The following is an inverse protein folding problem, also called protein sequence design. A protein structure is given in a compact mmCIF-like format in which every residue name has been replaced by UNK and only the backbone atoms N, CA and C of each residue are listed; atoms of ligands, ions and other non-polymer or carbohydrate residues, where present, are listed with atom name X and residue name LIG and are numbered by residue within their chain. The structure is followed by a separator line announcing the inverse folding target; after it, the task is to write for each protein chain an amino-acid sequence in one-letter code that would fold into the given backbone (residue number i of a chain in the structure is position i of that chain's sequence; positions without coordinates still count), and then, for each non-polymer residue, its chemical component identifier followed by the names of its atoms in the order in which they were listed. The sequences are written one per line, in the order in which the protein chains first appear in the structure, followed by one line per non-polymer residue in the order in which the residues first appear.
data_IF_170844822908
#
_entry.id   IF_170844822908
#
_cell.length_a   1.000
_cell.length_b   1.000
_cell.length_c   1.000
_cell.angle_alpha   90.00
_cell.angle_beta   90.00
_cell.angle_gamma   90.00
#
_symmetry.space_group_name_H-M   'P 1'
#
loop_
_entity.id
_entity.type
_entity.pdbx_description
1 polymer ?
#
# COMPACT_ATOMS: atom_id res chain seq x y z
N UNK A 1 34.19 -9.81 -21.16
CA UNK A 1 33.49 -10.32 -20.12
C UNK A 1 32.66 -9.26 -19.14
N UNK A 2 31.07 -9.08 -19.74
CA UNK A 2 30.44 -8.02 -18.88
C UNK A 2 29.19 -8.91 -18.37
N UNK A 3 29.91 -9.67 -17.06
CA UNK A 3 28.39 -9.80 -16.37
C UNK A 3 27.93 -8.60 -15.64
N UNK A 4 26.62 -8.07 -16.26
CA UNK A 4 25.51 -7.80 -15.91
C UNK A 4 24.96 -8.59 -14.36
N UNK A 5 25.41 -8.22 -12.89
CA UNK A 5 25.36 -8.52 -12.25
C UNK A 5 23.59 -7.65 -12.06
N UNK A 6 22.48 -8.70 -12.41
CA UNK A 6 20.78 -8.38 -11.98
C UNK A 6 21.19 -8.41 -10.71
N UNK A 7 20.72 -7.62 -10.29
CA UNK A 7 20.56 -6.72 -8.47
C UNK A 7 18.70 -7.57 -9.07
N UNK A 8 18.73 -8.57 -8.17
CA UNK A 8 17.17 -9.04 -8.17
C UNK A 8 16.39 -7.83 -7.56
N UNK A 9 15.96 -6.90 -8.38
CA UNK A 9 15.18 -6.04 -7.54
C UNK A 9 14.11 -7.19 -6.48
N UNK A 10 14.22 -7.42 -5.37
CA UNK A 10 13.33 -7.45 -4.35
C UNK A 10 11.97 -7.45 -4.70
N UNK A 11 11.27 -8.05 -4.60
CA UNK A 11 9.63 -7.99 -5.14
C UNK A 11 9.04 -6.77 -4.04
N UNK A 12 8.86 -5.58 -4.31
CA UNK A 12 9.29 -4.87 -3.66
C UNK A 12 7.78 -4.84 -2.82
N UNK A 13 8.09 -5.39 -1.18
CA UNK A 13 7.39 -5.57 -0.35
C UNK A 13 6.00 -4.61 -0.57
N UNK A 14 4.99 -5.26 -0.68
CA UNK A 14 3.43 -4.74 -1.11
C UNK A 14 2.63 -4.91 0.56
N UNK A 15 2.14 -3.48 1.07
CA UNK A 15 1.84 -3.78 2.08
C UNK A 15 -0.10 -3.31 1.82
N UNK A 16 -1.15 -3.96 2.36
CA UNK A 16 -2.03 -3.48 2.69
C UNK A 16 -2.60 -2.56 3.82
N UNK A 17 -2.85 -1.63 4.24
CA UNK A 17 -3.34 -0.82 5.07
C UNK A 17 -4.38 -0.45 5.37
N UNK A 18 -4.80 -1.09 6.82
CA UNK A 18 -6.41 -0.87 6.88
C UNK A 18 -6.18 0.21 8.84
N UNK A 19 -6.82 0.86 8.98
CA UNK A 19 -7.68 1.22 10.12
C UNK A 19 -7.85 0.36 11.13
N UNK A 20 -7.71 -0.05 12.14
CA UNK A 20 -7.86 -1.11 13.33
C UNK A 20 -9.54 -0.35 13.96
N UNK A 21 -10.20 -1.35 14.20
CA UNK A 21 -11.60 -1.35 14.87
C UNK A 21 -12.42 -1.79 13.79
N UNK A 22 -13.86 -1.50 14.40
CA UNK A 22 -14.99 -1.79 13.57
C UNK A 22 -15.40 -0.59 12.39
N UNK A 23 -14.76 -0.18 11.43
CA UNK A 23 -14.82 0.91 10.56
C UNK A 23 -14.78 0.21 9.45
N UNK A 24 -16.19 0.58 8.78
CA UNK A 24 -16.54 0.22 7.34
C UNK A 24 -15.42 0.32 6.04
N UNK A 25 -15.09 1.51 6.18
CA UNK A 25 -14.22 2.32 5.50
C UNK A 25 -13.03 2.06 5.84
N UNK A 26 -12.00 1.03 6.16
CA UNK A 26 -11.08 1.17 6.85
C UNK A 26 -9.58 0.85 5.89
N UNK A 27 -9.86 0.66 4.66
CA UNK A 27 -8.57 0.28 3.62
C UNK A 27 -8.18 1.29 2.91
N UNK A 28 -6.66 1.51 2.96
CA UNK A 28 -6.14 2.43 2.11
C UNK A 28 -6.10 2.08 0.78
N UNK A 29 -6.69 3.34 -0.10
CA UNK A 29 -6.15 2.56 -1.49
C UNK A 29 -6.06 3.46 -2.57
N UNK A 30 -5.43 3.52 -3.82
CA UNK A 30 -5.20 4.54 -4.48
C UNK A 30 -5.72 4.08 -5.55
N UNK A 31 -6.82 5.15 -5.84
CA UNK A 31 -7.85 5.19 -7.25
C UNK A 31 -7.21 5.97 -7.90
N UNK A 32 -7.02 4.63 -9.11
CA UNK A 32 -6.46 5.57 -10.58
C UNK A 32 -6.72 6.56 -11.60
N UNK A 33 -8.26 6.69 -11.21
CA UNK A 33 -9.29 7.69 -11.85
C UNK A 33 -9.03 8.76 -11.37
N UNK A 34 -8.84 8.77 -9.93
CA UNK A 34 -9.07 9.99 -8.91
C UNK A 34 -7.58 10.55 -8.66
N UNK A 35 -6.34 9.52 -9.46
CA UNK A 35 -4.71 9.67 -8.97
C UNK A 35 -5.32 10.39 -7.36
N UNK A 36 -5.16 10.05 -6.75
CA UNK A 36 -5.32 9.67 -5.00
C UNK A 36 -5.88 8.84 -4.18
N UNK A 37 -5.06 8.87 -3.21
CA UNK A 37 -5.26 8.38 -1.61
C UNK A 37 -6.92 8.74 -1.03
N UNK A 38 -7.53 7.25 -0.39
CA UNK A 38 -8.30 7.81 0.17
C UNK A 38 -9.04 6.45 0.62
N UNK A 39 -9.48 6.18 2.06
CA UNK A 39 -10.19 5.01 2.45
C UNK A 39 -11.58 4.20 2.15
N UNK A 40 -11.96 3.25 1.61
CA UNK A 40 -12.95 3.04 1.34
C UNK A 40 -13.28 1.24 1.97
N UNK A 41 -14.31 0.69 1.80
CA UNK A 41 -14.86 -0.82 1.86
C UNK A 41 -13.99 -1.37 1.42
N UNK A 42 -13.35 -2.78 1.46
CA UNK A 42 -12.18 -3.03 0.77
C UNK A 42 -12.63 -4.03 -0.49
N UNK A 43 -14.12 -3.74 -0.90
CA UNK A 43 -14.69 -4.47 -2.07
C UNK A 43 -14.80 -3.91 -3.63
N UNK A 44 -13.87 -4.21 -4.59
CA UNK A 44 -14.53 -4.01 -5.75
C UNK A 44 -14.50 -2.79 -5.99
N UNK A 45 -13.27 -1.97 -6.20
CA UNK A 45 -12.87 -0.68 -7.35
C UNK A 45 -12.03 -1.56 -7.99
N UNK A 46 -12.09 -2.20 -9.28
CA UNK A 46 -11.25 -2.29 -10.45
C UNK A 46 -10.47 -1.32 -10.90
N UNK A 47 -10.93 -0.20 -10.50
CA UNK A 47 -9.70 1.06 -10.76
C UNK A 47 -8.92 1.49 -9.90
N UNK A 48 -9.27 0.55 -8.87
CA UNK A 48 -8.11 0.87 -7.28
C UNK A 48 -6.91 -0.36 -7.03
N UNK A 49 -5.82 0.58 -6.34
CA UNK A 49 -4.57 0.01 -6.23
C UNK A 49 -4.86 -0.53 -4.48
N UNK A 50 -4.84 -1.84 -4.37
CA UNK A 50 -5.11 -1.97 -2.83
C UNK A 50 -3.88 -2.28 -1.92
N UNK A 51 -3.11 -2.59 -2.81
CA UNK A 51 -1.78 -3.06 -2.22
C UNK A 51 -0.31 -1.63 -2.27
N UNK A 52 0.40 -1.70 -1.30
CA UNK A 52 1.55 -0.18 -1.74
C UNK A 52 2.97 -0.80 -1.40
N UNK A 53 3.84 -0.29 -2.01
CA UNK A 53 4.89 -0.40 -1.52
C UNK A 53 5.32 0.48 -0.86
N UNK A 54 6.31 0.63 0.24
CA UNK A 54 6.86 1.49 1.24
C UNK A 54 6.95 2.74 0.80
N UNK A 55 7.81 2.85 -0.48
CA UNK A 55 8.13 3.24 -1.30
C UNK A 55 6.95 4.70 -1.67
N UNK A 56 6.01 3.78 -2.08
CA UNK A 56 4.64 4.58 -2.48
C UNK A 56 4.29 5.11 -1.44
N UNK A 57 4.08 4.73 -0.12
CA UNK A 57 2.97 4.90 0.62
C UNK A 57 4.35 6.35 1.70
N UNK A 58 5.74 6.27 1.57
CA UNK A 58 6.40 7.59 2.14
C UNK A 58 6.28 8.36 1.50
N UNK A 59 6.21 8.14 -0.22
CA UNK A 59 6.02 9.80 -1.06
C UNK A 59 5.09 10.18 -1.08
N UNK A 60 3.96 9.67 -0.50
CA UNK A 60 2.45 9.99 -0.44
C UNK A 60 1.72 10.89 0.72
N UNK A 61 3.01 10.57 1.82
CA UNK A 61 3.07 11.04 3.18
C UNK A 61 2.52 10.21 3.98
N UNK A 62 1.92 8.91 3.72
CA UNK A 62 1.79 7.74 4.53
C UNK A 62 2.80 7.08 5.64
N UNK A 63 3.82 7.46 5.14
CA UNK A 63 5.08 6.88 5.55
C UNK A 63 4.74 6.38 7.45
N UNK A 64 3.79 7.58 7.84
CA UNK A 64 3.17 7.73 9.24
C UNK A 64 2.87 6.27 9.91
N UNK A 65 2.10 5.10 8.49
CA UNK A 65 1.31 4.00 8.52
C UNK A 65 1.82 2.99 9.64
N UNK A 66 3.25 2.80 9.57
CA UNK A 66 4.50 1.65 10.21
C UNK A 66 4.31 2.37 11.34
N UNK A 67 4.45 3.18 11.98
CA UNK A 67 4.64 3.81 13.42
C UNK A 67 3.50 3.85 14.18
N UNK A 68 2.11 4.01 13.67
CA UNK A 68 1.06 4.12 14.48
C UNK A 68 0.42 2.73 14.88
N UNK A 69 -0.03 2.62 15.98
CA UNK A 69 -0.42 1.62 16.75
C UNK A 69 -1.93 1.44 16.46
N UNK A 70 -3.33 2.86 15.61
CA UNK A 70 -3.91 2.51 15.69
C UNK A 70 -4.00 1.88 13.53
N UNK A 71 -2.99 1.51 13.23
CA UNK A 71 -2.85 0.91 11.70
C UNK A 71 -2.85 -0.36 11.93
N UNK A 72 -3.14 -1.51 10.87
CA UNK A 72 -3.07 -2.63 11.18
C UNK A 72 -2.55 -2.84 9.40
N UNK A 73 -1.12 -3.66 9.37
CA UNK A 73 -0.58 -3.56 7.92
C UNK A 73 0.03 -4.92 7.78
N UNK A 74 -0.64 -5.19 6.35
CA UNK A 74 -0.47 -6.95 6.20
C UNK A 74 0.45 -6.68 4.94
N UNK A 75 1.77 -7.85 4.85
CA UNK A 75 2.82 -7.72 3.25
C UNK A 75 1.57 -8.71 3.07
N UNK A 76 1.78 -8.42 1.67
CA UNK A 76 0.99 -9.34 0.63
C UNK A 76 2.28 -9.81 -0.49
N UNK A 77 1.79 -10.85 -0.78
CA UNK A 77 3.03 -11.43 -2.25
C UNK A 77 1.96 -10.85 -3.76
#
# INVERSE_FOLDING_TARGET
MHQFGYEVEEEEKRYRVKIKGNIKENTLVYGEFFERYFFTKSFSLDNAIHSHTRKELEKAGFGWVFDCEGIEIEEVE
#
